data_IF_831214672986
#
_entry.id   IF_831214672986
#
_cell.length_a   1.000
_cell.length_b   1.000
_cell.length_c   1.000
_cell.angle_alpha   90.00
_cell.angle_beta   90.00
_cell.angle_gamma   90.00
#
_symmetry.space_group_name_H-M   'P 1'
#
loop_
_entity.id
_entity.type
_entity.pdbx_description
1 polymer ?
#
# COMPACT_ATOMS: atom_id res chain seq x y z
N UNK A 1 -7.80 14.72 26.27
CA UNK A 1 -8.20 15.84 24.81
C UNK A 1 -6.97 17.03 23.73
N UNK A 2 -5.63 16.30 24.32
CA UNK A 2 -4.97 17.17 23.37
C UNK A 2 -5.02 17.00 21.55
N UNK A 3 -5.31 15.47 21.74
CA UNK A 3 -5.27 14.48 20.14
C UNK A 3 -6.36 15.67 19.40
N UNK A 4 -7.20 16.34 20.05
CA UNK A 4 -8.23 16.59 19.43
C UNK A 4 -7.88 18.15 18.63
N UNK A 5 -7.09 19.12 18.98
CA UNK A 5 -5.98 19.93 18.55
C UNK A 5 -5.25 19.75 17.02
N UNK A 6 -5.49 18.63 17.06
CA UNK A 6 -4.14 17.72 15.44
C UNK A 6 -5.04 17.89 14.55
N UNK A 7 -6.19 17.84 14.54
CA UNK A 7 -7.63 17.88 13.60
C UNK A 7 -7.14 18.69 13.11
N UNK A 8 -6.94 19.35 11.57
CA UNK A 8 -7.26 20.27 11.00
C UNK A 8 -8.05 21.28 10.69
N UNK A 9 -8.20 22.65 11.02
CA UNK A 9 -9.04 23.01 10.75
C UNK A 9 -10.65 23.22 10.23
N UNK A 10 -11.62 22.87 10.26
CA UNK A 10 -12.61 21.87 10.14
C UNK A 10 -12.53 21.84 8.05
N UNK A 11 -12.47 21.46 7.48
CA UNK A 11 -12.60 21.75 5.92
C UNK A 11 -14.02 21.31 5.74
N UNK A 12 -14.59 22.71 5.32
CA UNK A 12 -16.08 22.24 4.72
C UNK A 12 -16.29 21.68 3.87
N UNK A 13 -16.83 20.55 3.89
CA UNK A 13 -17.58 19.28 2.55
C UNK A 13 -17.01 17.83 2.65
N UNK A 14 -17.10 17.38 1.71
CA UNK A 14 -16.46 15.70 1.72
C UNK A 14 -14.94 15.38 2.64
N UNK A 15 -15.00 14.76 3.45
CA UNK A 15 -14.00 14.75 4.51
C UNK A 15 -13.72 12.99 4.51
N UNK A 16 -12.56 12.37 4.29
CA UNK A 16 -12.44 11.13 4.72
C UNK A 16 -11.16 11.04 6.15
N UNK A 17 -11.30 10.99 7.42
CA UNK A 17 -10.89 10.42 8.46
C UNK A 17 -10.51 8.99 8.48
N UNK A 18 -8.84 8.88 8.66
CA UNK A 18 -8.41 7.91 8.97
C UNK A 18 -7.96 7.40 10.36
N UNK A 19 -8.62 7.03 11.20
CA UNK A 19 -8.26 6.80 13.12
C UNK A 19 -6.93 5.82 13.47
N UNK A 20 -5.90 5.61 12.99
CA UNK A 20 -5.14 4.57 12.86
C UNK A 20 -5.10 3.66 14.35
N UNK A 21 -4.91 4.03 15.68
CA UNK A 21 -4.96 3.00 16.16
C UNK A 21 -6.83 2.77 16.38
N UNK A 22 -7.36 2.80 16.19
CA UNK A 22 -9.06 2.49 15.86
C UNK A 22 -9.06 1.54 15.13
N UNK A 23 -8.02 1.46 14.17
CA UNK A 23 -8.37 0.30 13.05
C UNK A 23 -9.53 1.17 11.83
N UNK A 24 -10.15 2.02 11.63
CA UNK A 24 -11.34 2.38 11.23
C UNK A 24 -10.90 3.85 10.51
N UNK A 25 -12.22 3.76 9.42
CA UNK A 25 -12.00 4.98 8.31
C UNK A 25 -13.43 5.57 8.78
N UNK A 26 -13.42 6.64 8.76
CA UNK A 26 -15.26 7.48 8.28
C UNK A 26 -14.81 8.40 6.77
N UNK A 27 -16.25 7.97 6.18
CA UNK A 27 -15.87 9.18 5.06
C UNK A 27 -17.68 9.93 5.10
N UNK A 28 -17.40 11.31 5.45
CA UNK A 28 -19.02 12.26 5.34
C UNK A 28 -18.76 13.41 5.13
N UNK A 29 -19.86 14.00 4.60
CA UNK A 29 -19.57 15.52 3.90
C UNK A 29 -19.97 16.46 5.40
N UNK A 30 -19.29 17.24 5.90
CA UNK A 30 -18.95 18.41 6.66
C UNK A 30 -20.32 19.37 6.53
N UNK A 31 -20.93 19.18 5.65
CA UNK A 31 -22.20 19.91 5.45
C UNK A 31 -23.54 19.38 5.89
N UNK A 32 -23.44 18.05 5.63
CA UNK A 32 -24.58 17.10 5.39
C UNK A 32 -24.85 16.78 7.05
N UNK A 33 -26.12 16.41 7.55
CA UNK A 33 -26.19 15.58 8.60
C UNK A 33 -25.15 14.41 9.06
N UNK A 34 -25.67 13.91 10.49
CA UNK A 34 -24.59 12.94 9.88
C UNK A 34 -24.61 11.62 10.35
N UNK A 35 -25.92 11.47 9.22
CA UNK A 35 -26.87 10.26 8.97
C UNK A 35 -26.17 9.62 8.24
N UNK A 36 -25.54 10.14 7.11
CA UNK A 36 -24.66 9.82 5.52
C UNK A 36 -23.16 9.44 6.33
N UNK A 37 -22.59 8.88 7.18
CA UNK A 37 -21.44 8.87 7.60
C UNK A 37 -21.05 7.03 6.56
N UNK A 38 -20.00 6.81 5.67
CA UNK A 38 -19.53 5.74 5.45
C UNK A 38 -18.47 5.19 6.46
N UNK A 39 -18.20 3.71 6.92
CA UNK A 39 -17.63 3.61 7.96
C UNK A 39 -16.96 2.56 7.44
N UNK A 40 -15.71 2.02 8.08
CA UNK A 40 -15.61 0.96 7.48
C UNK A 40 -13.96 0.24 8.72
N UNK A 41 -13.09 -0.68 8.27
CA UNK A 41 -12.52 -0.84 9.06
C UNK A 41 -11.26 -0.82 8.28
N UNK A 42 -10.14 -0.85 8.47
CA UNK A 42 -8.45 -0.18 7.92
C UNK A 42 -7.58 -1.37 8.76
N UNK A 43 -6.73 -1.58 7.95
CA UNK A 43 -5.55 -2.29 8.29
C UNK A 43 -4.39 -1.00 8.17
N UNK A 44 -3.66 -0.90 8.78
CA UNK A 44 -2.73 0.03 9.00
C UNK A 44 -1.01 -0.42 9.21
N UNK A 45 -0.31 0.17 9.10
CA UNK A 45 1.72 -0.12 9.09
C UNK A 45 1.37 -0.81 10.81
N UNK A 46 2.61 -1.55 11.08
CA UNK A 46 2.89 -1.87 11.89
C UNK A 46 3.50 -0.97 13.20
N UNK A 47 2.76 -1.19 14.68
CA UNK A 47 3.44 -0.21 15.52
C UNK A 47 4.92 -0.73 16.05
N UNK A 48 5.89 0.13 16.35
CA UNK A 48 7.31 0.32 16.75
C UNK A 48 7.67 -0.88 17.96
N UNK A 49 6.92 -1.33 18.25
CA UNK A 49 6.88 -2.41 19.86
C UNK A 49 6.45 -3.52 19.32
N UNK A 50 5.89 -3.79 18.15
CA UNK A 50 5.11 -5.49 18.20
C UNK A 50 6.07 -5.78 16.60
N UNK A 51 7.21 -5.26 16.85
CA UNK A 51 8.19 -5.64 15.80
C UNK A 51 9.57 -5.95 16.70
N UNK A 52 9.59 -7.61 16.60
CA UNK A 52 10.20 -8.89 16.82
C UNK A 52 10.95 -8.92 15.86
N UNK A 53 12.42 -8.33 15.49
CA UNK A 53 12.87 -9.20 14.28
C UNK A 53 14.35 -8.13 13.78
N UNK A 54 15.50 -8.60 13.04
CA UNK A 54 16.67 -8.31 12.45
C UNK A 54 16.54 -7.30 11.17
N UNK A 55 15.36 -6.44 11.03
CA UNK A 55 15.55 -5.37 9.77
C UNK A 55 15.87 -4.13 10.22
N UNK A 56 16.93 -3.56 9.61
CA UNK A 56 17.52 -2.43 9.75
C UNK A 56 16.41 -1.60 9.67
N UNK A 57 15.10 -1.54 8.83
CA UNK A 57 14.32 -0.74 8.19
C UNK A 57 12.96 -0.40 8.92
N UNK A 58 12.88 -1.09 10.08
CA UNK A 58 11.45 -1.45 10.79
C UNK A 58 11.06 -0.18 11.42
N UNK A 59 11.47 0.90 11.81
CA UNK A 59 10.65 2.23 12.26
C UNK A 59 10.52 2.75 10.91
N UNK A 60 10.08 2.08 9.37
CA UNK A 60 9.46 3.60 8.78
C UNK A 60 8.43 2.28 8.44
N UNK A 61 7.57 1.19 8.89
CA UNK A 61 6.96 0.35 8.84
C UNK A 61 5.08 1.37 9.21
N UNK A 62 5.54 2.45 10.13
CA UNK A 62 4.21 2.77 10.34
C UNK A 62 3.51 3.30 10.02
N UNK A 63 1.94 4.11 9.52
CA UNK A 63 1.61 4.91 9.03
C UNK A 63 1.74 5.96 9.30
N UNK A 64 2.16 7.31 8.96
CA UNK A 64 2.43 8.60 9.67
C UNK A 64 1.43 9.34 9.63
N UNK A 65 0.91 10.56 10.66
CA UNK A 65 0.09 11.43 10.26
C UNK A 65 0.33 12.32 9.84
N UNK A 66 -0.47 12.18 8.49
CA UNK A 66 -0.94 13.68 7.91
C UNK A 66 -2.03 13.89 7.53
N UNK A 67 -2.09 14.68 6.47
CA UNK A 67 -3.32 15.73 5.96
C UNK A 67 -3.03 15.50 4.27
N UNK A 68 -3.57 15.36 3.40
CA UNK A 68 -3.53 15.36 2.20
C UNK A 68 -5.12 15.68 1.23
N UNK A 69 -5.01 16.04 -0.04
CA UNK A 69 -6.17 15.89 -0.85
C UNK A 69 -5.85 14.68 -1.77
N UNK A 70 -7.48 14.15 -1.68
CA UNK A 70 -7.64 12.88 -2.41
C UNK A 70 -7.79 13.48 -3.91
N UNK A 71 -6.45 13.05 -4.77
CA UNK A 71 -6.82 13.18 -6.53
C UNK A 71 -7.75 13.02 -7.57
N UNK A 72 -7.68 11.53 -7.09
CA UNK A 72 -8.16 10.54 -8.01
C UNK A 72 -7.69 9.03 -8.19
N UNK A 73 -8.68 8.27 -8.41
CA UNK A 73 -8.73 6.78 -8.12
C UNK A 73 -8.10 5.79 -8.82
N UNK A 74 -7.64 4.74 -9.27
CA UNK A 74 -7.54 3.58 -9.91
C UNK A 74 -7.66 2.22 -9.77
N UNK A 75 -8.76 2.31 -10.97
CA UNK A 75 -8.83 0.47 -10.90
C UNK A 75 -7.93 0.01 -11.38
N UNK A 76 -8.47 -1.91 -11.37
CA UNK A 76 -7.17 -2.49 -11.11
C UNK A 76 -5.74 -2.31 -11.98
N UNK A 77 -5.28 -1.13 -10.67
CA UNK A 77 -3.68 -1.11 -10.16
C UNK A 77 -2.95 -1.86 -10.73
N UNK A 78 -1.73 -1.41 -11.45
CA UNK A 78 -0.39 -2.03 -11.01
C UNK A 78 0.11 -1.76 -9.40
N UNK A 79 0.78 -3.30 -9.03
CA UNK A 79 1.12 -2.58 -7.55
C UNK A 79 3.11 -3.00 -8.16
N UNK A 80 3.54 -1.40 -7.96
CA UNK A 80 4.62 -1.34 -8.14
C UNK A 80 5.60 -1.36 -6.50
N UNK A 81 6.39 -2.65 -6.80
CA UNK A 81 7.15 -3.20 -5.87
C UNK A 81 8.34 -2.03 -5.20
N UNK A 82 7.91 -1.80 -4.06
CA UNK A 82 9.10 -1.03 -3.29
C UNK A 82 10.47 -1.56 -3.40
N UNK A 83 11.41 -1.11 -3.60
CA UNK A 83 12.87 -1.86 -3.08
C UNK A 83 12.94 -2.59 -2.21
N UNK A 84 12.33 -1.81 -1.21
CA UNK A 84 12.23 -2.85 0.20
C UNK A 84 12.00 -3.91 0.52
N UNK A 85 10.70 -4.03 -0.21
CA UNK A 85 9.96 -5.48 -0.32
C UNK A 85 10.31 -6.52 -1.14
N UNK A 86 10.46 -5.41 -2.56
CA UNK A 86 11.14 -6.56 -3.41
C UNK A 86 12.86 -7.37 -2.68
N UNK A 87 13.73 -6.48 -2.01
CA UNK A 87 14.30 -7.20 -1.52
C UNK A 87 14.75 -7.84 -0.44
N UNK A 88 13.43 -7.49 0.59
CA UNK A 88 13.64 -8.00 1.94
C UNK A 88 12.86 -9.05 1.88
N UNK A 89 11.64 -9.08 1.34
CA UNK A 89 10.76 -10.09 1.04
C UNK A 89 10.96 -11.22 -0.32
N UNK A 90 10.25 -10.09 -1.51
CA UNK A 90 10.63 -11.10 -3.10
C UNK A 90 11.62 -11.78 -3.42
N UNK A 91 13.07 -11.34 -3.46
CA UNK A 91 13.98 -11.86 -3.66
C UNK A 91 14.69 -13.04 -2.88
N UNK A 92 14.32 -12.81 -1.80
CA UNK A 92 14.56 -14.23 -0.33
C UNK A 92 13.55 -15.28 -0.95
N UNK A 93 12.26 -15.33 -1.17
CA UNK A 93 11.39 -16.26 -1.74
C UNK A 93 11.98 -16.76 -3.20
N UNK A 94 12.13 -15.79 -4.12
CA UNK A 94 12.37 -15.74 -5.53
C UNK A 94 13.72 -16.92 -5.46
N UNK A 95 14.46 -16.83 -4.57
CA UNK A 95 15.61 -18.22 -4.61
C UNK A 95 15.37 -19.42 -4.15
N UNK A 96 14.13 -19.13 -3.08
CA UNK A 96 13.41 -21.03 -2.66
C UNK A 96 12.35 -21.47 -3.86
N UNK A 97 11.94 -20.70 -4.76
CA UNK A 97 10.82 -21.09 -5.81
C UNK A 97 11.23 -19.90 -6.94
N UNK A 98 11.99 -20.59 -7.85
CA UNK A 98 12.28 -19.64 -9.32
C UNK A 98 11.03 -19.30 -9.84
N UNK A 99 9.63 -20.01 -9.93
CA UNK A 99 8.42 -19.91 -10.30
C UNK A 99 7.33 -18.89 -9.66
N UNK A 100 8.50 -18.38 -8.42
CA UNK A 100 7.34 -17.28 -7.28
C UNK A 100 6.72 -16.16 -8.04
N UNK A 101 8.23 -15.37 -9.03
CA UNK A 101 6.96 -14.73 -10.00
C UNK A 101 5.77 -14.55 -10.52
N UNK A 102 5.86 -16.16 -11.40
CA UNK A 102 4.79 -16.33 -12.45
C UNK A 102 3.19 -16.72 -11.46
N UNK A 103 3.73 -17.66 -10.33
CA UNK A 103 2.70 -18.15 -9.86
C UNK A 103 2.23 -16.87 -9.11
N UNK A 104 2.62 -15.53 -8.79
CA UNK A 104 2.13 -14.21 -7.98
C UNK A 104 1.98 -12.80 -9.52
N UNK A 105 1.78 -13.53 -10.55
CA UNK A 105 1.28 -12.60 -11.38
C UNK A 105 2.31 -11.24 -11.56
N UNK A 106 3.90 -11.29 -11.70
CA UNK A 106 4.65 -10.16 -11.42
C UNK A 106 5.52 -10.35 -12.56
N UNK A 107 5.49 -8.96 -13.22
CA UNK A 107 6.45 -8.70 -14.08
C UNK A 107 7.80 -7.92 -13.93
N UNK A 108 8.62 -8.44 -14.61
CA UNK A 108 9.80 -7.44 -14.66
C UNK A 108 10.01 -6.38 -15.82
N UNK A 109 10.29 -5.19 -15.18
CA UNK A 109 10.01 -3.96 -15.89
C UNK A 109 11.12 -2.97 -16.09
N UNK A 110 11.24 -2.28 -17.09
CA UNK A 110 12.61 -1.18 -17.00
C UNK A 110 11.89 0.19 -16.06
N UNK A 111 10.54 0.41 -16.19
CA UNK A 111 10.12 1.60 -15.21
C UNK A 111 8.71 0.91 -14.77
N UNK A 112 8.50 1.95 -13.85
CA UNK A 112 6.75 1.91 -13.33
C UNK A 112 5.97 2.74 -14.11
N UNK A 113 5.72 2.49 -15.91
CA UNK A 113 4.96 3.03 -16.64
C UNK A 113 4.02 1.93 -17.21
N UNK A 114 2.83 2.43 -17.47
CA UNK A 114 2.04 1.31 -18.48
C UNK A 114 2.55 0.97 -19.70
N UNK A 115 3.42 1.59 -20.25
CA UNK A 115 3.74 1.10 -21.56
C UNK A 115 5.44 0.38 -21.56
N UNK A 116 5.86 0.31 -20.04
CA UNK A 116 7.40 -0.06 -19.79
C UNK A 116 7.40 -1.35 -20.87
N UNK A 117 8.77 -1.58 -21.32
CA UNK A 117 9.47 -3.54 -21.99
C UNK A 117 9.45 -3.96 -20.56
N UNK A 118 8.55 -4.85 -21.03
CA UNK A 118 8.58 -6.51 -19.99
C UNK A 118 9.79 -7.46 -20.59
N UNK A 119 10.38 -7.76 -19.26
CA UNK A 119 11.52 -8.72 -19.69
C UNK A 119 11.38 -10.14 -19.19
N UNK A 120 11.79 -11.08 -19.99
CA UNK A 120 11.97 -12.57 -20.11
C UNK A 120 11.94 -13.08 -18.41
N UNK A 121 11.50 -13.64 -17.83
CA UNK A 121 12.39 -14.17 -16.22
C UNK A 121 12.94 -15.10 -16.38
N UNK A 122 14.65 -14.64 -16.63
CA UNK A 122 15.84 -15.57 -16.49
C UNK A 122 16.58 -14.81 -15.71
N UNK A 123 17.69 -15.57 -15.63
CA UNK A 123 19.12 -15.03 -14.98
C UNK A 123 19.36 -13.89 -15.15
N UNK A 124 19.72 -13.34 -16.09
CA UNK A 124 19.77 -11.82 -16.46
C UNK A 124 18.95 -11.26 -15.94
N UNK A 125 18.13 -11.11 -16.49
CA UNK A 125 16.89 -10.39 -15.31
C UNK A 125 16.58 -10.12 -14.65
N UNK A 126 17.00 -11.27 -13.56
CA UNK A 126 16.88 -11.81 -11.93
C UNK A 126 18.15 -10.83 -11.59
N UNK A 127 19.34 -11.13 -11.98
CA UNK A 127 20.62 -10.37 -12.02
C UNK A 127 20.42 -9.23 -12.00
N UNK A 128 19.88 -8.38 -12.70
CA UNK A 128 19.01 -6.74 -12.87
C UNK A 128 18.18 -6.51 -11.78
N UNK A 129 17.55 -7.65 -10.99
CA UNK A 129 16.66 -6.83 -10.11
C UNK A 129 17.51 -6.84 -8.70
N UNK A 130 18.08 -8.03 -8.04
CA UNK A 130 19.48 -7.82 -7.60
C UNK A 130 20.43 -6.94 -7.71
N UNK A 131 21.06 -6.10 -8.56
CA UNK A 131 21.67 -4.85 -8.53
C UNK A 131 20.79 -3.64 -8.78
N UNK A 132 19.63 -3.81 -8.76
CA UNK A 132 18.38 -2.71 -8.65
C UNK A 132 18.26 -1.88 -10.53
N UNK A 133 18.89 -2.43 -11.25
CA UNK A 133 18.78 -1.91 -12.89
C UNK A 133 16.92 -2.22 -13.06
N UNK A 134 16.90 -3.28 -12.97
CA UNK A 134 15.29 -3.38 -13.09
C UNK A 134 14.14 -3.79 -12.24
N UNK A 135 12.61 -2.95 -12.18
CA UNK A 135 11.85 -3.34 -11.41
C UNK A 135 10.78 -4.30 -11.62
N UNK A 136 10.38 -4.67 -10.45
CA UNK A 136 9.16 -5.58 -10.07
C UNK A 136 7.81 -4.82 -10.33
N UNK A 137 6.57 -5.66 -10.73
CA UNK A 137 5.41 -4.74 -10.51
C UNK A 137 4.30 -6.16 -10.27
N UNK A 138 3.80 -6.28 -9.84
CA UNK A 138 2.70 -7.32 -9.80
C UNK A 138 1.38 -6.51 -10.50
N UNK A 139 1.05 -7.55 -11.51
CA UNK A 139 -0.56 -7.08 -12.62
C UNK A 139 -1.61 -6.96 -11.89
N UNK A 140 -2.53 -6.21 -12.21
CA UNK A 140 -4.18 -6.70 -11.78
C UNK A 140 -4.06 -7.37 -11.87
N UNK A 141 -5.24 -8.18 -11.06
CA UNK A 141 -5.71 -9.06 -11.05
C UNK A 141 -6.55 -9.98 -9.61
N UNK A 142 -6.57 -10.98 -9.48
CA UNK A 142 -7.69 -11.42 -7.64
C UNK A 142 -6.64 -11.78 -6.70
N UNK A 143 -5.65 -11.87 -7.50
CA UNK A 143 -3.91 -11.71 -6.01
C UNK A 143 -3.20 -11.08 -6.02
N UNK A 144 -3.94 -9.46 -6.95
CA UNK A 144 -3.25 -8.09 -6.44
C UNK A 144 -2.70 -7.80 -5.17
N UNK A 145 -2.08 -7.59 -4.44
CA UNK A 145 -1.68 -6.85 -3.10
C UNK A 145 -2.84 -5.62 -2.85
N UNK A 146 -2.58 -4.85 -3.99
CA UNK A 146 -3.37 -3.82 -4.03
C UNK A 146 -5.17 -3.76 -4.01
N UNK A 147 -5.39 -4.75 -4.20
CA UNK A 147 -6.52 -5.19 -4.82
C UNK A 147 -7.03 -4.67 -6.32
N UNK A 148 -8.65 -4.11 -6.06
CA UNK A 148 -9.35 -3.36 -7.39
C UNK A 148 -9.42 -2.45 -7.55
N UNK A 149 -8.91 -1.84 -6.17
CA UNK A 149 -8.73 0.20 -6.37
C UNK A 149 -7.67 0.72 -5.92
N UNK A 150 -7.61 1.51 -5.80
CA UNK A 150 -6.33 3.10 -5.25
C UNK A 150 -6.43 4.06 -5.18
N UNK A 151 -6.52 5.07 -4.04
CA UNK A 151 -6.96 6.25 -3.78
C UNK A 151 -5.89 6.67 -3.22
N UNK A 152 -5.70 7.87 -4.69
CA UNK A 152 -4.41 8.69 -4.37
C UNK A 152 -4.29 9.97 -4.21
N UNK A 153 -3.32 10.18 -2.98
CA UNK A 153 -3.15 11.79 -2.62
C UNK A 153 -1.80 12.04 -2.33
N UNK A 154 -1.27 12.43 -3.36
CA UNK A 154 0.41 12.91 -3.17
C UNK A 154 0.78 13.47 -2.10
N UNK A 155 1.34 13.28 -1.51
CA UNK A 155 2.40 13.10 -0.66
C UNK A 155 3.68 12.45 -0.60
N UNK A 156 4.68 13.04 0.59
CA UNK A 156 5.96 12.63 1.11
C UNK A 156 6.53 11.71 1.50
N UNK A 157 5.20 11.02 1.71
CA UNK A 157 5.42 9.53 1.97
C UNK A 157 5.28 8.11 0.84
N UNK A 158 4.88 8.60 0.28
CA UNK A 158 4.62 7.76 -1.13
C UNK A 158 3.71 6.57 -0.27
N UNK A 159 2.32 7.48 0.44
CA UNK A 159 1.33 6.01 0.70
C UNK A 159 0.00 6.50 0.37
N UNK A 160 -1.12 5.65 0.17
CA UNK A 160 -1.87 5.51 -0.52
C UNK A 160 -3.45 4.62 0.10
N UNK A 161 -4.12 4.67 -0.03
CA UNK A 161 -5.45 3.62 0.46
C UNK A 161 -5.78 2.84 -0.49
N UNK A 162 -6.05 1.87 -0.47
CA UNK A 162 -5.93 0.64 -1.36
C UNK A 162 -6.76 -0.26 -0.91
N UNK A 163 -7.64 -1.34 -1.90
CA UNK A 163 -8.44 -2.73 -1.45
C UNK A 163 -7.17 -4.00 -1.22
N UNK A 164 -7.96 -4.73 -1.28
CA UNK A 164 -6.85 -5.98 -0.64
C UNK A 164 -7.39 -7.26 -0.95
N UNK A 165 -7.23 -8.70 -1.26
CA UNK A 165 -7.44 -9.62 -1.38
C UNK A 165 -7.80 -10.65 -0.32
N UNK A 166 -7.19 -9.60 0.74
CA UNK A 166 -6.69 -10.70 2.50
C UNK A 166 -7.85 -10.14 3.45
N UNK A 167 -9.07 -10.43 2.64
CA UNK A 167 -10.19 -9.51 3.42
C UNK A 167 -10.18 -10.26 4.79
N UNK A 168 -9.64 -11.51 5.02
CA UNK A 168 -9.80 -12.10 6.25
C UNK A 168 -8.99 -10.93 7.25
N UNK A 169 -8.05 -10.54 6.75
CA UNK A 169 -7.22 -10.21 8.10
C UNK A 169 -7.91 -8.76 9.26
N UNK A 170 -9.12 -8.20 8.49
CA UNK A 170 -10.33 -7.21 9.19
C UNK A 170 -10.70 -7.68 10.09
N UNK A 171 -10.88 -9.30 10.30
CA UNK A 171 -11.29 -10.06 11.40
C UNK A 171 -10.35 -9.90 12.35
N UNK A 172 -9.18 -9.81 12.22
CA UNK A 172 -8.53 -9.92 13.37
C UNK A 172 -8.55 -8.85 14.63
N UNK A 173 -8.55 -9.53 15.74
CA UNK A 173 -8.63 -8.25 17.15
C UNK A 173 -7.31 -7.47 17.76
N UNK A 174 -7.59 -6.31 17.70
CA UNK A 174 -6.22 -5.29 18.15
C UNK A 174 -5.30 -5.89 18.99
#
# INVERSE_FOLDING_TARGET
>A
MERMRWIPEQQQGPFILVNIPAFQLWAYDTKQSHDDVLSMKVIVGKAKNKVQGKNKNEDKLQTPIFTAELSYLVFSPYWNIPKSILTEEILPLLEKDPDYLQKNNMEIVSRFTHDAPVYAINENSISRLYSGQLNLRQRPGRKNALGNIKFIFPNNYAIYLHDTPALSLFKRNK
#
